data_IF_020168921455
#
_entry.id   IF_020168921455
#
_cell.length_a   1.000
_cell.length_b   1.000
_cell.length_c   1.000
_cell.angle_alpha   90.00
_cell.angle_beta   90.00
_cell.angle_gamma   90.00
#
_symmetry.space_group_name_H-M   'P 1'
#
loop_
_entity.id
_entity.type
_entity.pdbx_description
1 polymer ?
#
# COMPACT_ATOMS: atom_id res chain seq x y z
N UNK A 1 4.83 23.38 3.64
CA UNK A 1 5.15 22.13 4.49
C UNK A 1 5.36 21.20 2.80
N UNK A 2 6.24 20.85 2.57
CA UNK A 2 6.21 20.27 1.48
C UNK A 2 5.50 18.57 1.65
N UNK A 3 5.40 18.28 0.41
CA UNK A 3 4.03 17.10 0.32
C UNK A 3 5.30 15.76 0.18
N UNK A 4 4.81 14.92 1.69
CA UNK A 4 6.31 13.59 1.59
C UNK A 4 4.85 12.61 0.74
N UNK A 5 5.32 11.40 -0.14
CA UNK A 5 4.97 10.45 -0.17
C UNK A 5 5.18 8.84 0.72
N UNK A 6 4.71 8.52 1.61
CA UNK A 6 4.41 7.53 2.29
C UNK A 6 5.45 6.02 1.93
N UNK A 7 6.63 6.01 2.62
CA UNK A 7 7.36 4.91 2.09
C UNK A 7 6.62 3.63 2.35
N UNK A 8 6.23 2.08 1.81
CA UNK A 8 5.90 1.15 2.21
C UNK A 8 7.48 0.08 1.91
N UNK A 9 7.62 -0.25 3.37
CA UNK A 9 9.31 -1.52 3.02
C UNK A 9 8.78 -2.54 3.05
N UNK A 10 8.49 -3.67 2.05
CA UNK A 10 8.44 -4.73 2.23
C UNK A 10 9.50 -6.21 2.56
N UNK A 11 9.70 -6.72 3.31
CA UNK A 11 10.81 -7.82 3.11
C UNK A 11 10.08 -8.89 2.79
N UNK A 12 10.45 -9.98 2.18
CA UNK A 12 10.24 -10.81 1.86
C UNK A 12 10.92 -12.12 2.17
N UNK A 13 10.20 -13.16 2.66
CA UNK A 13 11.59 -14.21 4.12
C UNK A 13 11.47 -15.09 3.50
N UNK A 14 11.84 -16.38 3.49
CA UNK A 14 12.31 -17.19 2.78
C UNK A 14 10.95 -18.30 2.91
N UNK A 15 10.56 -18.15 3.55
CA UNK A 15 9.37 -18.99 3.66
C UNK A 15 8.04 -18.62 3.26
N UNK A 16 8.43 -17.42 2.44
CA UNK A 16 7.21 -16.43 1.57
C UNK A 16 6.34 -15.38 2.52
N UNK A 17 6.53 -15.71 3.95
CA UNK A 17 5.58 -14.34 4.48
C UNK A 17 6.45 -12.37 4.17
N UNK A 18 5.68 -11.91 4.61
CA UNK A 18 6.28 -10.75 4.20
C UNK A 18 6.58 -9.54 5.64
N UNK A 19 7.23 -9.25 6.32
CA UNK A 19 7.17 -7.91 7.16
C UNK A 19 6.95 -6.88 6.39
N UNK A 20 5.94 -5.74 6.48
CA UNK A 20 5.66 -4.72 5.82
C UNK A 20 5.87 -3.54 7.28
N UNK A 21 6.24 -2.63 6.83
CA UNK A 21 6.31 -1.23 6.79
C UNK A 21 5.95 0.14 6.64
N UNK A 22 5.13 0.90 6.98
CA UNK A 22 5.05 2.39 6.07
C UNK A 22 5.96 3.40 7.37
N UNK A 23 6.57 3.96 6.48
CA UNK A 23 7.18 5.28 7.17
C UNK A 23 8.34 4.84 8.48
N UNK A 24 8.91 3.13 8.35
CA UNK A 24 9.44 2.68 10.00
C UNK A 24 8.33 1.74 10.35
N UNK A 25 7.36 2.25 10.30
CA UNK A 25 6.42 1.75 11.57
C UNK A 25 5.38 0.63 10.65
N UNK A 26 5.40 -0.31 11.85
CA UNK A 26 5.00 -2.17 11.43
C UNK A 26 3.76 -1.86 10.70
N UNK A 27 3.48 -1.92 9.50
CA UNK A 27 2.16 -2.08 9.26
C UNK A 27 1.51 -4.02 8.98
N UNK A 28 0.73 -3.51 10.31
CA UNK A 28 -0.03 -5.59 10.65
C UNK A 28 -0.91 -5.75 9.54
N UNK A 29 -1.27 -7.09 9.65
CA UNK A 29 -2.17 -7.42 8.67
C UNK A 29 -4.07 -7.23 9.07
N UNK A 30 -4.50 -6.96 8.79
CA UNK A 30 -6.38 -6.83 9.68
C UNK A 30 -6.28 -8.20 10.24
N UNK A 31 -7.15 -8.21 11.27
CA UNK A 31 -7.72 -9.67 11.56
C UNK A 31 -8.27 -10.26 11.11
N UNK A 32 -7.88 -11.96 11.15
CA UNK A 32 -8.44 -12.58 10.42
C UNK A 32 -7.93 -13.09 9.02
N UNK A 33 -7.21 -12.28 8.38
CA UNK A 33 -5.94 -12.22 6.92
C UNK A 33 -4.60 -13.03 7.62
N UNK A 34 -4.57 -13.49 8.79
CA UNK A 34 -2.91 -14.01 9.15
C UNK A 34 -1.87 -13.25 8.62
N UNK A 35 -0.46 -13.74 8.57
CA UNK A 35 0.46 -12.95 8.00
C UNK A 35 0.38 -12.22 6.41
N UNK A 36 0.99 -11.36 6.46
CA UNK A 36 1.55 -11.20 5.06
C UNK A 36 2.27 -12.07 4.61
N UNK A 37 1.92 -12.28 3.01
CA UNK A 37 2.74 -13.08 1.99
C UNK A 37 2.99 -12.02 1.05
N UNK A 38 3.55 -12.30 0.08
CA UNK A 38 4.05 -11.61 -1.69
C UNK A 38 2.56 -11.74 -2.05
N UNK A 39 1.53 -12.85 -2.21
CA UNK A 39 0.13 -12.58 -2.72
C UNK A 39 -0.80 -11.71 -2.07
N UNK A 40 -0.37 -11.19 -1.07
CA UNK A 40 -0.72 -10.06 -0.20
C UNK A 40 -0.86 -8.65 -0.61
N UNK A 41 0.21 -8.59 -1.66
CA UNK A 41 0.75 -7.29 -2.26
C UNK A 41 -0.56 -6.15 -2.59
N UNK A 42 -1.68 -6.69 -3.15
CA UNK A 42 -2.77 -5.85 -3.83
C UNK A 42 -3.41 -5.24 -2.21
N UNK A 43 -3.42 -6.05 -1.18
CA UNK A 43 -4.57 -5.69 0.28
C UNK A 43 -3.37 -5.16 0.73
N UNK A 44 -1.76 -5.30 0.91
CA UNK A 44 -1.15 -4.13 1.47
C UNK A 44 -0.89 -3.15 1.02
N UNK A 45 -0.99 -2.57 -0.32
CA UNK A 45 -1.12 -1.29 -0.99
C UNK A 45 -2.09 -0.76 -0.89
N UNK A 46 -3.46 -1.13 -0.36
CA UNK A 46 -4.91 -0.89 -0.04
C UNK A 46 -4.47 0.00 0.86
N UNK A 47 -4.37 -1.28 1.70
CA UNK A 47 -3.94 -1.01 3.57
C UNK A 47 -3.10 0.59 3.39
N UNK A 48 -1.77 0.37 3.05
CA UNK A 48 -0.95 1.47 3.33
C UNK A 48 -1.28 2.79 2.27
N UNK A 49 -2.26 2.83 0.87
CA UNK A 49 -2.78 4.22 0.75
C UNK A 49 -4.26 4.48 0.98
N UNK A 50 -4.51 4.26 1.85
CA UNK A 50 -5.52 4.52 2.60
C UNK A 50 -7.11 4.32 1.31
N UNK A 51 -7.05 2.99 1.03
CA UNK A 51 -7.47 2.69 0.13
C UNK A 51 -7.63 2.99 -1.24
N UNK A 52 -6.31 3.46 -1.91
CA UNK A 52 -5.60 4.31 -3.17
C UNK A 52 -6.29 5.63 -2.97
N UNK A 53 -6.24 6.37 -1.84
CA UNK A 53 -6.57 7.79 -1.66
C UNK A 53 -5.62 8.80 -1.72
N UNK A 54 -4.23 8.24 -1.54
CA UNK A 54 -3.02 8.76 -1.72
C UNK A 54 -1.84 8.01 -2.25
N UNK A 55 -1.28 8.40 -2.69
CA UNK A 55 0.32 7.74 -3.42
C UNK A 55 0.66 7.03 -2.47
N UNK A 56 1.85 6.07 -2.85
CA UNK A 56 2.46 5.69 -2.10
C UNK A 56 3.73 5.07 -3.02
N UNK A 57 4.91 4.83 -2.41
CA UNK A 57 6.16 4.08 -2.84
C UNK A 57 6.26 3.45 -2.44
N UNK A 58 6.34 1.90 -3.06
CA UNK A 58 6.59 0.41 -2.54
C UNK A 58 8.12 0.39 -2.84
N UNK A 59 8.76 -0.59 -1.70
CA UNK A 59 9.93 -1.03 -2.05
C UNK A 59 10.04 -2.48 -1.64
N UNK A 60 10.05 -3.24 -2.55
CA UNK A 60 10.41 -4.81 -2.10
C UNK A 60 11.52 -5.43 -2.09
N UNK A 61 11.77 -6.05 -0.65
CA UNK A 61 13.84 -6.67 -0.96
C UNK A 61 13.33 -8.39 -1.40
N UNK A 62 13.72 -8.89 -2.17
CA UNK A 62 13.53 -9.75 -2.36
C UNK A 62 14.26 -10.98 -1.63
N UNK A 63 13.77 -12.06 -1.43
CA UNK A 63 15.14 -13.24 -0.77
C UNK A 63 16.04 -13.24 -1.11
N UNK A 64 15.98 -13.36 -2.64
CA UNK A 64 17.52 -13.28 -3.42
C UNK A 64 17.90 -12.13 -3.54
N UNK A 65 17.55 -10.82 -2.41
CA UNK A 65 18.19 -9.72 -2.47
C UNK A 65 17.70 -8.61 -4.21
N UNK A 66 17.23 -9.25 -4.78
CA UNK A 66 16.57 -8.40 -5.61
C UNK A 66 15.72 -7.40 -4.67
N UNK A 67 15.74 -6.11 -5.51
CA UNK A 67 14.87 -4.65 -4.96
C UNK A 67 14.18 -4.37 -5.94
N UNK A 68 12.64 -3.94 -5.41
CA UNK A 68 11.58 -3.67 -6.61
C UNK A 68 11.30 -2.45 -5.79
N UNK A 69 11.22 -1.29 -6.79
CA UNK A 69 10.80 0.28 -6.52
C UNK A 69 9.50 0.24 -7.55
N UNK A 70 8.21 0.54 -6.75
CA UNK A 70 6.95 1.07 -7.97
C UNK A 70 6.96 2.52 -6.75
N UNK A 71 5.50 2.94 -7.48
CA UNK A 71 5.15 4.29 -6.99
C UNK A 71 3.92 3.92 -7.38
N UNK A 72 2.71 3.71 -6.42
CA UNK A 72 1.26 3.30 -6.73
C UNK A 72 0.36 4.73 -6.47
N UNK A 73 0.33 5.23 -7.57
CA UNK A 73 -0.84 6.41 -7.75
C UNK A 73 -2.01 6.36 -6.81
N UNK A 74 -2.23 7.48 -6.24
CA UNK A 74 -3.99 7.61 -5.75
C UNK A 74 -4.91 7.49 -7.06
N UNK A 75 -6.15 6.77 -6.51
CA UNK A 75 -6.90 6.96 -7.98
C UNK A 75 -7.53 8.30 -7.91
N UNK A 76 -8.32 8.48 -9.08
CA UNK A 76 -8.67 10.24 -9.20
C UNK A 76 -10.15 9.65 -8.65
N UNK A 77 -9.80 11.02 -7.94
CA UNK A 77 -11.73 11.06 -7.07
C UNK A 77 -12.84 11.34 -8.24
N UNK A 78 -13.47 10.64 -8.18
CA UNK A 78 -14.61 10.28 -9.11
C UNK A 78 -15.57 11.56 -8.45
N UNK A 79 -16.12 12.81 -9.35
CA UNK A 79 -17.18 13.46 -8.94
C UNK A 79 -17.88 13.03 -8.36
N UNK A 80 -18.74 13.43 -7.08
CA UNK A 80 -19.79 12.81 -7.13
C UNK A 80 -20.90 13.69 -8.07
N UNK A 81 -22.02 12.58 -9.00
CA UNK A 81 -22.93 13.77 -9.88
C UNK A 81 -23.57 14.69 -8.49
N UNK A 82 -23.91 16.06 -9.33
CA UNK A 82 -24.75 17.15 -8.33
C UNK A 82 -25.78 16.32 -9.00
N UNK A 83 -26.59 15.76 -7.95
CA UNK A 83 -28.04 15.54 -8.63
C UNK A 83 -28.91 17.46 -8.22
N UNK A 84 -28.62 17.98 -9.48
CA UNK A 84 -29.24 19.13 -9.63
C UNK A 84 -30.73 19.12 -9.50
N UNK A 85 -31.36 19.75 -8.18
CA UNK A 85 -33.01 18.97 -8.02
C UNK A 85 -33.39 20.61 -8.20
N UNK A 86 -33.75 20.12 -9.71
CA UNK A 86 -34.72 21.85 -10.71
C UNK A 86 -35.47 21.89 -9.97
N UNK A 87 -36.28 23.30 -9.41
CA UNK A 87 -37.49 23.50 -8.23
C UNK A 87 -38.33 23.44 -9.29
#
# INVERSE_FOLDING_TARGET
MPVTIPTVLLQVRADGTVDATIDGHPLLPPEGIGRWRRSSLPQIIDHASTDRTIPVRIEVHEVDQTVFTDIISARPRQPTPTVETDP
#
